data_IF_243122826721
#
_entry.id   IF_243122826721
#
_cell.length_a   1.000
_cell.length_b   1.000
_cell.length_c   1.000
_cell.angle_alpha   90.00
_cell.angle_beta   90.00
_cell.angle_gamma   90.00
#
_symmetry.space_group_name_H-M   'P 1'
#
loop_
_entity.id
_entity.type
_entity.pdbx_description
1 polymer ?
#
# COMPACT_ATOMS: atom_id res chain seq x y z
N UNK A 1 12.13 14.17 17.12
CA UNK A 1 11.75 13.00 17.14
C UNK A 1 11.48 12.84 15.82
N UNK A 2 11.63 12.12 15.53
CA UNK A 2 12.51 10.91 14.04
C UNK A 2 11.31 11.72 13.34
N UNK A 3 12.27 11.49 12.36
CA UNK A 3 11.38 11.23 10.65
C UNK A 3 10.39 10.19 9.93
N UNK A 4 10.97 9.20 11.10
CA UNK A 4 10.00 7.82 10.69
C UNK A 4 8.52 7.28 11.17
N UNK A 5 8.29 8.64 11.78
CA UNK A 5 6.88 8.43 12.32
C UNK A 5 5.45 9.24 11.69
N UNK A 6 5.29 9.73 10.07
CA UNK A 6 4.62 10.57 9.37
C UNK A 6 4.32 9.59 8.90
N UNK A 7 4.58 9.07 7.42
CA UNK A 7 4.10 7.99 6.38
C UNK A 7 2.90 7.46 7.18
N UNK A 8 3.07 6.72 8.56
CA UNK A 8 2.48 6.14 9.40
C UNK A 8 0.90 6.59 9.60
N UNK A 9 1.26 7.94 9.69
CA UNK A 9 -0.24 8.86 10.00
C UNK A 9 -1.19 8.64 8.83
N UNK A 10 -0.68 9.18 7.72
CA UNK A 10 -1.52 8.99 6.58
C UNK A 10 -1.84 7.90 6.38
N UNK A 11 -0.74 6.63 6.56
CA UNK A 11 -1.18 5.40 6.00
C UNK A 11 -2.26 4.72 7.04
N UNK A 12 -2.17 5.10 8.43
CA UNK A 12 -3.46 4.75 9.38
C UNK A 12 -4.92 5.49 9.25
N UNK A 13 -5.06 6.41 8.85
CA UNK A 13 -5.57 7.43 8.25
C UNK A 13 -6.28 6.10 7.22
N UNK A 14 -5.91 5.87 6.23
CA UNK A 14 -6.61 5.43 5.03
C UNK A 14 -6.91 3.81 5.68
N UNK A 15 -5.91 2.90 6.58
CA UNK A 15 -6.63 1.98 6.90
C UNK A 15 -7.77 1.64 7.44
N UNK A 16 -7.71 3.08 8.68
CA UNK A 16 -9.20 3.11 9.43
C UNK A 16 -10.25 3.71 8.49
N UNK A 17 -10.02 4.20 7.50
CA UNK A 17 -11.19 4.48 6.47
C UNK A 17 -11.86 3.37 5.81
N UNK A 18 -10.27 2.32 5.47
CA UNK A 18 -10.77 0.87 4.85
C UNK A 18 -11.58 0.41 5.52
N UNK A 19 -11.48 -0.07 6.91
CA UNK A 19 -12.06 -0.37 8.29
C UNK A 19 -13.59 -0.05 8.20
N UNK A 20 -13.70 0.77 8.20
CA UNK A 20 -14.84 1.94 8.34
C UNK A 20 -15.91 1.27 6.75
N UNK A 21 -15.33 1.49 5.78
CA UNK A 21 -15.78 0.91 4.43
C UNK A 21 -16.33 -0.32 4.84
N UNK A 22 -15.44 -1.49 5.18
CA UNK A 22 -15.90 -2.84 5.21
C UNK A 22 -16.72 -2.80 6.43
N UNK A 23 -16.40 -2.28 7.33
CA UNK A 23 -17.78 -2.34 8.41
C UNK A 23 -19.08 -2.39 8.08
N UNK A 24 -19.15 -0.58 7.38
CA UNK A 24 -20.88 -0.13 6.82
C UNK A 24 -20.82 -1.18 5.45
N UNK A 25 -20.18 -1.96 5.10
CA UNK A 25 -20.65 -3.29 3.92
C UNK A 25 -20.44 -2.45 2.95
N UNK A 26 -19.63 -0.96 3.02
CA UNK A 26 -19.73 -0.52 1.15
C UNK A 26 -18.41 -0.58 0.55
N UNK A 27 -17.46 -1.37 1.08
CA UNK A 27 -16.08 -1.42 -0.09
C UNK A 27 -15.46 -2.40 0.80
N UNK A 28 -14.64 -3.73 0.50
CA UNK A 28 -13.67 -4.09 0.84
C UNK A 28 -12.50 -3.83 -0.07
N UNK A 29 -11.55 -3.47 1.19
CA UNK A 29 -10.03 -3.02 0.65
C UNK A 29 -9.41 -3.17 1.38
N UNK A 30 -7.84 -3.56 1.12
CA UNK A 30 -6.78 -3.81 2.20
C UNK A 30 -5.76 -3.44 1.70
N UNK A 31 -4.93 -3.13 2.84
CA UNK A 31 -2.94 -2.94 2.67
C UNK A 31 -2.45 -3.89 2.20
N UNK A 32 -1.61 -3.99 1.02
CA UNK A 32 -0.75 -5.52 1.05
C UNK A 32 0.08 -5.34 1.67
N UNK A 33 0.88 -6.43 2.15
CA UNK A 33 1.54 -6.41 3.78
C UNK A 33 3.52 -6.46 2.62
N UNK A 34 4.14 -5.67 3.10
CA UNK A 34 5.41 -5.49 2.70
C UNK A 34 5.92 -6.77 2.49
N UNK A 35 6.41 -7.68 0.99
CA UNK A 35 6.93 -8.58 1.26
C UNK A 35 8.65 -9.28 1.64
N UNK A 36 8.53 -10.03 2.35
CA UNK A 36 9.75 -10.26 3.44
C UNK A 36 9.97 -11.82 2.79
N UNK A 37 11.36 -11.86 2.34
CA UNK A 37 11.65 -13.34 2.41
C UNK A 37 12.64 -13.58 3.36
N UNK A 38 12.04 -14.46 3.91
CA UNK A 38 12.25 -15.06 5.64
C UNK A 38 13.65 -16.01 5.34
N UNK A 39 14.64 -15.43 5.57
CA UNK A 39 15.77 -16.95 5.42
C UNK A 39 15.89 -17.62 7.07
N UNK A 40 15.37 -16.87 7.88
CA UNK A 40 15.20 -18.00 9.03
C UNK A 40 14.31 -17.19 9.98
N UNK A 41 13.56 -18.21 10.59
CA UNK A 41 12.37 -17.94 11.57
C UNK A 41 12.23 -18.71 13.01
N UNK A 42 11.64 -18.37 13.75
CA UNK A 42 11.53 -18.90 15.05
C UNK A 42 10.69 -18.94 15.59
N UNK A 43 9.10 -19.64 16.15
CA UNK A 43 8.35 -19.61 16.83
C UNK A 43 7.57 -18.55 16.23
N UNK A 44 7.01 -18.41 15.29
CA UNK A 44 6.56 -17.88 14.05
C UNK A 44 7.29 -16.58 13.90
N UNK A 45 8.52 -15.74 14.31
CA UNK A 45 9.14 -14.94 14.14
C UNK A 45 9.92 -14.97 12.96
N UNK A 46 10.03 -13.84 12.64
CA UNK A 46 11.73 -13.52 11.46
C UNK A 46 12.38 -13.18 11.87
N UNK A 47 13.68 -13.89 11.99
CA UNK A 47 14.64 -13.65 12.64
C UNK A 47 16.36 -13.26 11.53
N UNK A 48 15.82 -13.54 10.59
CA UNK A 48 16.76 -12.99 9.58
C UNK A 48 15.86 -12.93 8.06
N UNK A 49 15.70 -12.49 7.68
CA UNK A 49 15.63 -12.06 5.53
C UNK A 49 15.64 -10.62 5.36
N UNK A 50 15.61 -10.74 4.13
CA UNK A 50 15.45 -9.30 3.09
C UNK A 50 13.94 -8.83 2.58
N UNK A 51 14.38 -7.88 2.47
CA UNK A 51 12.61 -6.93 2.30
C UNK A 51 12.90 -7.41 0.51
N UNK A 52 11.87 -8.13 -0.25
CA UNK A 52 12.12 -8.10 -1.73
C UNK A 52 11.16 -6.91 -2.18
N UNK A 53 11.44 -6.63 -3.49
CA UNK A 53 10.79 -5.09 -4.19
C UNK A 53 9.58 -5.82 -4.28
N UNK A 54 8.35 -5.13 -3.76
CA UNK A 54 7.23 -4.44 -4.17
C UNK A 54 6.87 -4.73 -5.62
N UNK A 55 5.98 -5.44 -5.84
CA UNK A 55 5.64 -5.37 -7.88
C UNK A 55 4.43 -5.44 -7.95
N UNK A 56 3.80 -4.38 -6.77
CA UNK A 56 2.18 -4.14 -7.43
C UNK A 56 2.19 -3.01 -6.56
N UNK A 57 1.13 -2.33 -6.52
CA UNK A 57 0.56 -1.06 -5.16
C UNK A 57 0.12 -1.43 -4.11
N UNK A 58 -0.01 -0.12 -3.48
CA UNK A 58 0.11 -0.92 -1.52
C UNK A 58 -1.40 -1.02 -1.20
N UNK A 59 -2.39 -0.63 -1.74
CA UNK A 59 -3.84 -1.31 -1.84
C UNK A 59 -4.87 -1.71 -2.71
N UNK A 60 -5.22 -2.51 -2.51
CA UNK A 60 -6.42 -3.59 -2.94
C UNK A 60 -7.62 -3.73 -2.90
N UNK A 61 -8.68 -3.56 -3.53
CA UNK A 61 -9.94 -4.59 -3.25
C UNK A 61 -10.62 -4.25 -4.34
N UNK A 62 -12.21 -4.30 -3.52
CA UNK A 62 -13.44 -4.02 -4.54
C UNK A 62 -14.32 -3.13 -3.60
N UNK A 63 -15.07 -2.67 -4.74
CA UNK A 63 -16.40 -1.71 -4.60
C UNK A 63 -17.55 -2.03 -5.85
N UNK A 64 -18.69 -1.96 -5.37
CA UNK A 64 -20.05 -2.17 -6.20
C UNK A 64 -19.34 -3.11 -7.30
N UNK A 65 -18.83 -4.24 -7.28
CA UNK A 65 -18.05 -5.35 -8.30
C UNK A 65 -17.19 -5.03 -9.28
N UNK A 66 -16.91 -3.90 -8.93
CA UNK A 66 -15.41 -3.59 -9.50
C UNK A 66 -14.29 -3.75 -8.76
N UNK A 67 -12.92 -3.95 -9.01
CA UNK A 67 -11.67 -3.95 -8.94
C UNK A 67 -11.13 -2.58 -8.26
N UNK A 68 -10.49 -2.28 -7.60
CA UNK A 68 -10.05 -1.26 -6.91
C UNK A 68 -8.45 -1.00 -6.59
N UNK A 69 -7.68 -0.32 -6.69
CA UNK A 69 -6.32 -0.22 -7.22
C UNK A 69 -5.35 1.14 -6.86
N UNK A 70 -4.91 1.18 -5.76
CA UNK A 70 -4.40 2.45 -5.60
C UNK A 70 -3.10 2.75 -5.21
N UNK A 71 -2.25 3.66 -5.04
CA UNK A 71 -0.90 3.94 -3.82
C UNK A 71 -1.11 4.74 -3.25
N UNK A 72 -0.50 5.17 -2.43
CA UNK A 72 -0.60 6.18 -1.40
C UNK A 72 0.98 6.83 -0.67
N UNK A 73 0.86 7.80 -1.08
CA UNK A 73 2.42 8.55 -0.78
C UNK A 73 1.87 9.73 -0.02
N UNK A 74 2.66 10.52 0.80
CA UNK A 74 2.51 11.72 1.40
C UNK A 74 4.09 12.14 1.38
N UNK A 75 3.81 13.78 1.19
CA UNK A 75 5.11 14.60 0.63
C UNK A 75 4.93 16.30 1.89
N UNK A 76 6.25 16.11 2.68
CA UNK A 76 5.78 17.74 3.33
C UNK A 76 6.34 18.62 2.26
N UNK A 77 6.61 18.82 1.79
CA UNK A 77 6.97 19.86 0.62
C UNK A 77 5.82 20.24 0.12
N UNK A 78 5.76 21.63 0.83
CA UNK A 78 4.70 22.62 0.55
C UNK A 78 3.99 22.99 -0.99
N UNK A 79 5.26 22.71 -1.52
CA UNK A 79 5.77 23.56 -3.49
C UNK A 79 5.99 22.39 -4.50
N UNK A 80 5.92 21.06 -3.93
CA UNK A 80 6.43 20.09 -5.06
C UNK A 80 5.55 18.52 -4.11
N UNK A 81 5.65 17.76 -5.22
CA UNK A 81 5.40 16.21 -5.07
C UNK A 81 6.37 15.78 -5.94
N UNK A 82 7.54 15.28 -5.24
CA UNK A 82 8.46 14.21 -6.07
C UNK A 82 8.46 12.93 -6.71
N UNK A 83 8.19 12.87 -7.86
CA UNK A 83 7.57 12.11 -8.45
C UNK A 83 8.67 10.70 -8.67
N UNK A 84 10.19 10.65 -8.01
CA UNK A 84 10.88 9.76 -8.10
C UNK A 84 10.09 8.91 -6.82
N UNK A 85 9.11 9.37 -5.39
CA UNK A 85 8.87 8.68 -4.46
C UNK A 85 7.41 7.59 -5.08
N UNK A 86 7.40 7.48 -6.72
CA UNK A 86 6.63 6.81 -6.98
C UNK A 86 7.55 5.73 -7.85
N UNK A 87 7.41 4.42 -7.51
CA UNK A 87 8.08 3.51 -7.87
C UNK A 87 7.45 2.99 -9.66
N UNK A 88 8.19 3.07 -10.54
CA UNK A 88 8.13 2.53 -11.72
C UNK A 88 7.26 1.22 -11.90
N UNK A 89 7.13 -0.03 -11.11
CA UNK A 89 6.13 -1.05 -11.48
C UNK A 89 4.92 -0.71 -10.62
N UNK A 90 4.96 0.44 -9.52
CA UNK A 90 3.54 0.95 -9.49
C UNK A 90 2.82 1.44 -10.33
N UNK A 91 3.67 2.30 -11.38
CA UNK A 91 2.90 2.90 -12.51
C UNK A 91 2.41 1.81 -13.35
N UNK A 92 3.26 0.67 -13.97
CA UNK A 92 3.54 0.01 -14.40
C UNK A 92 1.72 -1.06 -13.65
N UNK A 93 1.89 -1.35 -12.96
CA UNK A 93 0.57 -1.98 -12.25
C UNK A 93 -0.65 -1.36 -12.11
N UNK A 94 -0.07 -0.18 -12.15
CA UNK A 94 -1.65 0.99 -12.34
C UNK A 94 -2.42 0.73 -13.55
N UNK A 95 -1.50 0.88 -15.00
CA UNK A 95 -2.19 0.96 -16.24
C UNK A 95 -2.34 -0.04 -16.47
N UNK A 96 -1.59 -1.46 -16.14
CA UNK A 96 -2.33 -2.72 -16.38
C UNK A 96 -3.87 -2.85 -15.69
N UNK A 97 -4.28 -2.44 -14.37
CA UNK A 97 -5.33 -2.71 -13.92
C UNK A 97 -6.85 -1.82 -14.40
N UNK A 98 -5.88 -0.47 -15.06
CA UNK A 98 -6.70 0.10 -15.70
C UNK A 98 -7.42 -0.27 -17.21
N UNK A 99 -6.27 -0.87 -17.85
CA UNK A 99 -6.64 -1.42 -19.19
C UNK A 99 -7.43 -2.66 -18.61
N UNK A 100 -7.47 -3.26 -17.56
CA UNK A 100 -8.39 -4.42 -17.34
C UNK A 100 -9.70 -4.57 -16.90
N UNK A 101 -10.53 -2.76 -16.91
CA UNK A 101 -11.48 -2.55 -16.32
C UNK A 101 -11.00 -2.07 -14.97
N UNK A 102 -10.43 -1.94 -14.14
CA UNK A 102 -10.55 -1.35 -12.82
C UNK A 102 -11.07 -0.29 -12.59
#
# INVERSE_FOLDING_TARGET
>A
MGLGNRGMHFEKLINLSNEMYQREGVALINKRPTPVKVLKSAGGRVLNGFYESKSTVDYDGVYKGRAVAFEAKSTQSLTRFDLSNIAQHQLDYLEKAEKMGA
#
